data_IF_671500742437
#
_entry.id   IF_671500742437
#
_cell.length_a   1.000
_cell.length_b   1.000
_cell.length_c   1.000
_cell.angle_alpha   90.00
_cell.angle_beta   90.00
_cell.angle_gamma   90.00
#
_symmetry.space_group_name_H-M   'P 1'
#
loop_
_entity.id
_entity.type
_entity.pdbx_description
1 polymer ?
#
# COMPACT_ATOMS: atom_id res chain seq x y z
N UNK A 1 18.48 -0.79 19.86
CA UNK A 1 17.05 -0.28 19.41
C UNK A 1 16.79 1.36 19.68
N UNK A 2 16.98 1.74 21.17
CA UNK A 2 16.78 3.09 21.51
C UNK A 2 17.71 4.18 20.61
N UNK A 3 18.72 3.65 20.35
CA UNK A 3 20.09 4.99 19.81
C UNK A 3 19.44 5.05 18.44
N UNK A 4 18.76 4.04 17.55
CA UNK A 4 18.33 4.61 16.45
C UNK A 4 16.71 5.13 16.68
N UNK A 5 15.93 4.47 17.36
CA UNK A 5 14.35 5.56 17.68
C UNK A 5 15.23 7.33 17.72
N UNK A 6 16.14 7.36 18.44
CA UNK A 6 16.25 9.28 18.63
C UNK A 6 16.88 9.36 17.18
N UNK A 7 18.01 8.52 16.70
CA UNK A 7 18.83 9.35 15.13
C UNK A 7 17.50 9.23 13.99
N UNK A 8 16.29 8.55 14.40
CA UNK A 8 15.67 8.90 13.40
C UNK A 8 14.17 9.91 13.83
N UNK A 9 14.22 10.02 15.11
CA UNK A 9 13.26 11.35 15.63
C UNK A 9 14.31 12.69 14.68
N UNK A 10 15.24 12.78 15.17
CA UNK A 10 16.19 13.96 14.69
C UNK A 10 16.42 13.45 13.20
N UNK A 11 16.04 12.82 12.33
CA UNK A 11 15.83 13.17 11.01
C UNK A 11 14.60 13.51 10.33
N UNK A 12 13.36 13.37 11.26
CA UNK A 12 12.09 14.09 10.95
C UNK A 12 12.12 15.73 10.34
N UNK A 13 11.69 16.31 10.18
CA UNK A 13 11.04 17.31 9.41
C UNK A 13 10.19 18.01 9.89
N UNK A 14 9.62 17.55 11.03
CA UNK A 14 8.21 18.03 11.64
C UNK A 14 8.82 18.45 12.97
N UNK A 15 7.71 19.11 13.56
CA UNK A 15 7.90 19.32 14.76
C UNK A 15 7.59 18.87 15.82
N UNK A 16 6.59 17.70 15.75
CA UNK A 16 6.64 16.44 16.41
C UNK A 16 7.58 15.61 17.07
N UNK A 17 7.65 15.61 18.50
CA UNK A 17 8.75 14.74 18.98
C UNK A 17 8.52 12.73 18.82
N UNK A 18 6.90 12.67 18.11
CA UNK A 18 6.38 11.23 17.74
C UNK A 18 7.35 10.54 16.81
N UNK A 19 7.47 9.44 17.04
CA UNK A 19 7.56 8.59 15.72
C UNK A 19 6.89 8.40 15.08
N UNK A 20 5.47 8.64 15.13
CA UNK A 20 4.32 8.28 14.49
C UNK A 20 3.02 9.44 14.59
N UNK A 21 2.64 9.77 13.45
CA UNK A 21 1.76 10.99 13.91
C UNK A 21 0.51 9.87 13.31
N UNK A 22 0.60 9.02 12.62
CA UNK A 22 -0.76 8.64 12.43
C UNK A 22 -1.81 7.87 13.34
N UNK A 23 -1.65 7.19 14.46
CA UNK A 23 -2.39 7.20 15.47
C UNK A 23 -3.04 8.17 15.83
N UNK A 24 -2.83 9.75 15.47
CA UNK A 24 -3.07 10.90 16.34
C UNK A 24 -4.37 11.50 15.36
N UNK A 25 -4.38 11.21 14.20
CA UNK A 25 -4.51 11.99 12.89
C UNK A 25 -5.62 11.36 11.87
N UNK A 26 -4.73 9.87 12.33
CA UNK A 26 -5.87 9.16 10.51
C UNK A 26 -6.47 7.56 10.90
N UNK A 27 -7.69 7.80 10.35
CA UNK A 27 -8.04 6.21 10.21
C UNK A 27 -8.26 5.76 8.69
N UNK A 28 -7.99 4.61 8.88
CA UNK A 28 -7.72 3.62 7.31
C UNK A 28 -9.08 2.80 7.53
N UNK A 29 -9.76 2.33 6.15
CA UNK A 29 -10.75 2.05 6.08
C UNK A 29 -10.52 0.99 4.72
N UNK A 30 -10.44 -0.62 5.06
CA UNK A 30 -9.97 -1.51 3.92
C UNK A 30 -10.95 -2.07 3.35
N UNK A 31 -11.16 -2.55 2.33
CA UNK A 31 -12.17 -3.86 1.58
C UNK A 31 -13.12 -4.59 2.49
N UNK A 32 -12.01 -5.22 3.51
CA UNK A 32 -12.35 -6.04 4.32
C UNK A 32 -13.25 -5.82 5.29
N UNK A 33 -13.44 -4.07 5.43
CA UNK A 33 -14.35 -3.91 6.69
C UNK A 33 -13.34 -3.33 8.01
N UNK A 34 -11.50 -3.67 8.21
CA UNK A 34 -10.88 -3.72 8.40
C UNK A 34 -10.39 -1.64 9.07
N UNK A 35 -10.82 -1.50 10.32
CA UNK A 35 -10.70 0.15 10.70
C UNK A 35 -9.11 -0.22 11.36
N UNK A 36 -8.14 0.22 10.56
CA UNK A 36 -6.66 0.77 11.42
C UNK A 36 -5.82 2.38 11.20
N UNK A 37 -4.99 2.69 11.55
CA UNK A 37 -4.43 4.00 11.48
C UNK A 37 -3.73 3.96 10.74
N UNK A 38 -3.03 3.35 10.00
CA UNK A 38 -2.43 3.21 8.52
C UNK A 38 -2.56 2.19 8.04
N UNK A 39 -1.67 2.24 6.27
CA UNK A 39 -1.48 1.04 5.27
C UNK A 39 -0.73 0.42 5.94
N UNK A 40 0.55 0.34 7.01
CA UNK A 40 1.06 -0.33 7.37
C UNK A 40 0.82 -1.36 8.72
N UNK A 41 0.37 -0.73 9.65
CA UNK A 41 -0.05 -1.66 10.46
C UNK A 41 -1.51 -2.25 10.52
N UNK A 42 -1.16 -3.41 9.87
CA UNK A 42 -1.89 -4.39 9.00
C UNK A 42 -2.71 -5.49 10.53
N UNK A 43 -1.95 -5.77 11.26
CA UNK A 43 -2.01 -7.02 12.59
C UNK A 43 -2.94 -6.15 13.64
N UNK A 44 -2.54 -4.75 14.09
CA UNK A 44 -3.65 -4.36 15.21
C UNK A 44 -4.45 -3.21 14.53
N UNK A 45 -5.65 -4.29 14.58
CA UNK A 45 -6.75 -3.37 14.27
C UNK A 45 -7.45 -2.91 15.40
N UNK A 46 -8.11 -1.36 15.20
CA UNK A 46 -9.28 -0.67 16.02
C UNK A 46 -10.64 -1.32 15.87
N UNK A 47 -10.86 -1.97 15.25
CA UNK A 47 -12.15 -2.49 15.01
C UNK A 47 -12.53 -3.12 13.53
N UNK A 48 -13.90 -3.54 13.05
CA UNK A 48 -14.33 -4.22 12.06
C UNK A 48 -15.69 -3.62 11.95
N UNK A 49 -15.52 -3.26 10.81
CA UNK A 49 -16.92 -2.28 10.22
C UNK A 49 -18.10 -3.63 9.74
N UNK A 50 -19.02 -3.99 9.99
CA UNK A 50 -19.89 -2.75 11.25
C UNK A 50 -19.93 -3.73 12.54
N UNK A 51 -19.32 -4.39 12.93
CA UNK A 51 -19.04 -4.85 14.40
C UNK A 51 -18.64 -3.96 15.15
N UNK A 52 -17.79 -3.00 14.21
CA UNK A 52 -17.51 -1.64 15.65
C UNK A 52 -17.51 -0.35 14.85
N UNK A 53 -18.35 0.15 15.21
CA UNK A 53 -18.60 1.68 14.64
C UNK A 53 -17.15 2.75 14.67
N UNK A 54 -17.39 3.65 13.70
CA UNK A 54 -16.39 4.77 13.19
C UNK A 54 -16.10 5.26 14.49
N UNK A 55 -16.99 5.56 15.50
CA UNK A 55 -17.19 6.37 16.74
C UNK A 55 -16.00 5.52 17.90
N UNK A 56 -16.63 4.37 18.19
CA UNK A 56 -16.16 2.74 19.17
C UNK A 56 -14.84 3.21 18.67
N UNK A 57 -14.36 2.87 16.87
CA UNK A 57 -12.88 2.36 16.96
C UNK A 57 -11.75 3.74 16.69
N UNK A 58 -12.54 4.89 16.85
CA UNK A 58 -11.00 6.08 17.24
C UNK A 58 -11.75 6.48 18.82
N UNK A 59 -12.91 6.29 19.76
CA UNK A 59 -12.86 6.46 20.99
C UNK A 59 -12.63 5.70 21.78
N UNK A 60 -12.36 4.03 21.13
CA UNK A 60 -12.44 3.02 21.77
C UNK A 60 -10.71 2.65 22.55
N UNK A 61 -11.03 1.97 23.50
CA UNK A 61 -9.58 1.18 24.39
C UNK A 61 -8.33 0.85 23.50
N UNK A 62 -8.37 0.26 22.28
CA UNK A 62 -7.62 -0.06 20.97
C UNK A 62 -6.86 0.92 20.76
N UNK A 63 -7.41 1.83 20.54
CA UNK A 63 -7.09 3.02 20.14
C UNK A 63 -5.75 3.81 21.00
N UNK A 64 -6.61 4.35 22.57
CA UNK A 64 -6.06 4.56 23.30
C UNK A 64 -4.57 3.69 23.90
N UNK A 65 -4.25 2.20 23.42
CA UNK A 65 -3.49 1.74 24.10
C UNK A 65 -2.42 1.79 22.53
N UNK A 66 -2.97 1.94 21.31
CA UNK A 66 -2.27 1.98 20.17
C UNK A 66 -1.27 3.69 20.36
N UNK A 67 -2.22 4.56 21.02
CA UNK A 67 -1.57 6.12 21.30
C UNK A 67 -0.60 6.36 22.03
N UNK A 68 -1.09 5.60 23.48
CA UNK A 68 0.30 4.95 24.31
C UNK A 68 1.23 4.65 23.70
N UNK A 69 1.47 3.53 23.15
CA UNK A 69 2.74 2.90 22.63
C UNK A 69 3.16 3.67 21.82
N UNK A 70 2.78 3.92 20.60
CA UNK A 70 3.81 5.22 20.17
C UNK A 70 4.18 6.47 20.80
N UNK A 71 3.24 6.97 22.22
CA UNK A 71 3.87 8.03 22.65
C UNK A 71 5.12 7.41 23.34
N UNK A 72 5.41 6.47 23.81
CA UNK A 72 6.41 5.40 24.39
C UNK A 72 7.51 5.41 23.58
N UNK A 73 7.03 5.39 22.43
CA UNK A 73 8.29 4.99 21.15
C UNK A 73 7.87 3.62 21.02
N UNK A 74 7.26 2.99 21.49
CA UNK A 74 6.88 1.19 21.10
C UNK A 74 5.93 0.88 19.94
N UNK A 75 6.68 0.34 19.34
CA UNK A 75 6.57 -0.10 18.10
C UNK A 75 5.87 -1.60 17.73
N UNK A 76 5.55 -2.27 18.77
CA UNK A 76 5.65 -3.57 18.67
C UNK A 76 3.65 -4.18 19.04
N UNK A 77 2.98 -2.95 18.71
CA UNK A 77 1.55 -2.87 18.16
C UNK A 77 1.45 -3.08 17.00
N UNK A 78 1.95 -3.80 16.08
CA UNK A 78 1.76 -4.17 14.52
C UNK A 78 2.57 -3.28 13.67
N UNK A 79 3.44 -2.67 14.29
CA UNK A 79 4.16 -1.34 13.76
C UNK A 79 5.42 -1.99 13.60
N UNK A 80 5.89 -3.23 12.68
CA UNK A 80 6.89 -3.73 12.65
C UNK A 80 7.40 -3.50 11.63
N UNK A 81 7.24 -2.98 10.39
CA UNK A 81 7.36 -2.80 9.20
C UNK A 81 7.88 -1.63 9.45
N UNK A 82 7.72 -0.64 10.00
CA UNK A 82 8.42 0.89 10.51
C UNK A 82 9.75 0.64 11.88
N UNK A 83 9.69 -0.37 12.43
CA UNK A 83 10.35 -0.97 13.57
C UNK A 83 11.38 -1.20 12.67
N UNK A 84 11.35 -2.98 12.06
CA UNK A 84 12.55 -2.93 10.89
C UNK A 84 13.35 -1.69 10.12
N UNK A 85 12.67 -1.00 9.48
CA UNK A 85 13.47 0.28 8.88
C UNK A 85 14.41 0.77 10.04
N UNK A 86 13.64 1.08 11.03
CA UNK A 86 14.61 2.29 11.66
C UNK A 86 15.42 1.41 12.61
N UNK A 87 15.67 0.30 13.29
CA UNK A 87 16.34 -0.94 13.38
C UNK A 87 17.50 -0.86 12.41
N UNK A 88 17.64 -0.85 10.68
CA UNK A 88 18.23 -0.98 9.77
C UNK A 88 18.61 0.27 9.63
N UNK A 89 18.62 1.56 10.05
CA UNK A 89 18.99 2.83 9.66
C UNK A 89 18.28 3.32 8.35
N UNK A 90 16.94 2.70 7.73
CA UNK A 90 16.72 2.82 6.51
C UNK A 90 15.98 3.84 7.19
N UNK A 91 15.72 5.20 7.46
CA UNK A 91 15.27 5.88 8.04
C UNK A 91 13.86 6.70 6.53
N UNK A 92 14.33 6.53 5.90
CA UNK A 92 13.43 7.30 4.48
C UNK A 92 12.68 6.37 4.14
N UNK A 93 12.73 5.18 4.29
CA UNK A 93 11.88 3.99 3.80
C UNK A 93 10.61 3.41 5.23
N UNK A 94 10.97 4.49 6.14
CA UNK A 94 9.43 4.09 7.51
C UNK A 94 8.47 4.74 6.94
N UNK A 95 7.13 3.95 7.15
CA UNK A 95 6.44 4.02 6.86
C UNK A 95 5.62 5.21 7.42
N UNK A 96 5.60 5.39 8.84
CA UNK A 96 5.36 6.47 9.62
C UNK A 96 5.56 8.17 9.29
N UNK A 97 6.75 8.09 7.94
CA UNK A 97 6.85 9.57 7.38
C UNK A 97 5.87 9.94 6.09
N UNK A 98 5.01 9.13 6.08
CA UNK A 98 4.05 8.96 5.02
C UNK A 98 2.79 9.83 5.86
N UNK A 99 2.85 9.97 7.07
CA UNK A 99 1.92 10.78 8.05
C UNK A 99 2.42 12.16 8.59
N UNK A 100 3.62 12.19 8.52
CA UNK A 100 4.27 13.52 9.27
C UNK A 100 3.53 14.93 8.75
N UNK A 101 3.42 14.85 7.13
CA UNK A 101 2.86 16.75 7.29
C UNK A 101 1.49 16.49 8.27
N UNK A 102 0.85 15.93 8.41
CA UNK A 102 -0.10 15.99 9.50
C UNK A 102 0.19 16.55 10.54
N UNK A 103 1.22 16.63 11.18
CA UNK A 103 1.88 17.39 12.17
C UNK A 103 1.00 19.03 12.36
N UNK A 104 1.13 19.15 10.78
CA UNK A 104 0.63 20.78 10.80
C UNK A 104 -0.84 20.62 10.95
N UNK A 105 -1.82 19.57 10.56
CA UNK A 105 -3.11 19.38 11.20
C UNK A 105 -3.95 18.67 12.78
N UNK A 106 -2.11 18.62 13.45
CA UNK A 106 -3.07 18.21 14.91
C UNK A 106 -3.35 19.01 15.67
N UNK A 107 -4.44 19.71 16.04
CA UNK A 107 -4.84 20.39 17.32
C UNK A 107 -4.51 19.68 18.40
N UNK A 108 -3.84 19.77 19.51
CA UNK A 108 -4.09 19.87 20.88
C UNK A 108 -5.53 19.57 21.18
N UNK A 109 -6.19 20.58 20.79
CA UNK A 109 -7.43 21.15 21.50
C UNK A 109 -8.25 20.32 20.72
N UNK A 110 -8.66 19.93 19.72
CA UNK A 110 -9.59 18.82 18.88
C UNK A 110 -8.71 17.60 18.57
N UNK A 111 -9.56 16.41 18.83
CA UNK A 111 -9.10 15.34 19.48
C UNK A 111 -9.31 14.42 18.15
N UNK A 112 -9.79 15.28 17.18
CA UNK A 112 -10.63 14.29 15.99
C UNK A 112 -9.56 13.69 14.68
N UNK A 113 -9.94 12.93 14.24
CA UNK A 113 -8.98 12.50 13.25
C UNK A 113 -9.17 13.53 12.24
N UNK A 114 -8.29 13.92 11.54
CA UNK A 114 -8.12 15.02 10.25
C UNK A 114 -7.76 14.49 8.81
N UNK A 115 -7.11 13.45 9.29
CA UNK A 115 -7.09 12.32 7.71
C UNK A 115 -8.32 10.93 7.11
N UNK A 116 -8.68 10.85 6.75
CA UNK A 116 -9.51 9.09 6.35
C UNK A 116 -9.02 8.64 5.05
N UNK A 117 -8.74 7.61 5.41
CA UNK A 117 -8.17 6.76 3.96
C UNK A 117 -9.11 5.51 3.81
N UNK A 118 -9.73 6.00 2.73
CA UNK A 118 -10.50 4.88 2.10
C UNK A 118 -10.21 3.80 0.76
N UNK A 119 -10.61 2.56 1.14
CA UNK A 119 -10.17 1.26 0.30
C UNK A 119 -11.66 0.53 0.58
N UNK A 120 -13.46 1.08 -0.10
CA UNK A 120 -14.07 0.84 0.22
C UNK A 120 -15.29 -0.14 -0.92
N UNK A 121 -14.19 -0.48 -1.51
CA UNK A 121 -14.41 -1.55 -2.68
C UNK A 121 -13.33 -2.08 -3.55
N UNK A 122 -13.71 -3.29 -4.66
CA UNK A 122 -12.92 -3.49 -5.55
C UNK A 122 -13.67 -3.55 -6.88
N UNK A 123 -14.92 -3.02 -7.04
CA UNK A 123 -14.81 -3.10 -8.59
C UNK A 123 -14.08 -1.66 -9.25
N UNK A 124 -13.32 -3.16 -10.78
CA UNK A 124 -12.53 -2.06 -11.49
C UNK A 124 -12.75 -2.79 -12.62
N UNK A 125 -12.27 -1.82 -13.80
CA UNK A 125 -12.41 -2.62 -14.95
C UNK A 125 -11.12 -2.99 -15.45
N UNK A 126 -10.39 -2.88 -14.51
CA UNK A 126 -8.64 -4.00 -15.54
C UNK A 126 -8.18 -4.98 -14.78
N UNK A 127 -7.95 -5.56 -14.99
CA UNK A 127 -7.01 -7.10 -14.78
C UNK A 127 -5.53 -6.67 -14.82
N UNK A 128 -5.16 -5.66 -14.36
CA UNK A 128 -3.53 -5.20 -14.57
C UNK A 128 -2.54 -6.86 -13.58
N UNK A 129 -1.57 -7.19 -14.25
CA UNK A 129 -1.02 -8.25 -14.10
C UNK A 129 -0.31 -8.22 -12.54
N UNK A 130 -0.02 -7.42 -11.41
CA UNK A 130 0.16 -7.32 -10.42
C UNK A 130 -0.75 -7.17 -9.17
N UNK A 131 -1.64 -7.06 -10.19
CA UNK A 131 -2.88 -6.65 -8.98
C UNK A 131 -4.21 -8.14 -8.49
N UNK A 132 -4.24 -8.37 -7.80
CA UNK A 132 -5.27 -9.50 -7.68
C UNK A 132 -7.05 -9.56 -7.34
N UNK A 133 -7.61 -10.60 -7.07
CA UNK A 133 -9.49 -10.23 -7.01
C UNK A 133 -9.81 -9.41 -5.61
N UNK A 134 -8.79 -9.27 -4.85
CA UNK A 134 -8.90 -8.55 -3.95
C UNK A 134 -9.15 -6.73 -4.12
N UNK A 135 -8.40 -6.66 -5.34
CA UNK A 135 -8.10 -4.85 -5.30
C UNK A 135 -8.99 -4.98 -7.07
N UNK A 136 -9.67 -6.51 -7.72
CA UNK A 136 -10.23 -6.01 -8.88
C UNK A 136 -11.47 -6.89 -8.87
N UNK A 137 -12.24 -7.16 -9.28
CA UNK A 137 -13.67 -7.35 -9.06
C UNK A 137 -13.56 -8.39 -10.56
N UNK A 138 -13.02 -7.74 -11.55
CA UNK A 138 -12.63 -8.34 -13.22
C UNK A 138 -11.38 -9.46 -12.77
N UNK A 139 -10.48 -9.31 -11.68
CA UNK A 139 -9.78 -10.33 -11.71
C UNK A 139 -10.12 -11.17 -11.08
N UNK A 140 -11.26 -11.42 -9.92
CA UNK A 140 -11.92 -12.33 -9.31
C UNK A 140 -12.46 -12.82 -9.79
N UNK A 141 -13.29 -12.38 -11.34
CA UNK A 141 -14.14 -12.91 -11.93
C UNK A 141 -13.79 -14.13 -12.97
N UNK A 142 -12.37 -13.23 -13.70
CA UNK A 142 -12.40 -14.15 -15.00
C UNK A 142 -10.82 -14.52 -15.01
N UNK A 143 -9.98 -14.59 -13.19
CA UNK A 143 -8.82 -15.21 -13.24
C UNK A 143 -8.66 -16.05 -12.62
N UNK A 144 -9.72 -15.76 -11.15
CA UNK A 144 -9.62 -16.34 -9.72
C UNK A 144 -10.73 -17.61 -9.98
N UNK A 145 -11.70 -17.20 -10.96
CA UNK A 145 -13.00 -17.79 -11.34
C UNK A 145 -14.07 -18.14 -10.33
N UNK A 146 -13.79 -16.87 -9.19
CA UNK A 146 -14.72 -16.75 -7.97
C UNK A 146 -15.98 -15.65 -7.71
N UNK A 147 -16.73 -15.94 -6.81
CA UNK A 147 -17.91 -14.40 -6.53
C UNK A 147 -16.91 -13.49 -6.08
N UNK A 148 -17.10 -12.15 -6.71
CA UNK A 148 -16.69 -11.08 -6.10
C UNK A 148 -16.59 -11.11 -4.49
N UNK A 149 -16.21 -10.42 -4.13
CA UNK A 149 -16.17 -9.48 -2.74
C UNK A 149 -16.95 -8.75 -2.33
N UNK A 150 -18.20 -8.63 -1.46
CA UNK A 150 -18.62 -7.90 -0.58
C UNK A 150 -18.22 -7.00 0.03
N UNK A 151 -17.39 -5.78 0.15
CA UNK A 151 -17.82 -5.00 1.22
C UNK A 151 -18.65 -4.59 2.09
N UNK A 152 -18.38 -4.58 3.48
CA UNK A 152 -19.41 -4.27 4.40
C UNK A 152 -20.31 -3.07 4.40
N UNK A 153 -19.52 -1.93 3.50
CA UNK A 153 -20.23 -0.62 3.63
C UNK A 153 -21.51 -0.04 2.78
N UNK A 154 -22.17 0.40 4.02
CA UNK A 154 -23.45 0.74 3.62
C UNK A 154 -23.93 2.02 4.02
N UNK A 155 -25.54 2.30 3.81
CA UNK A 155 -25.31 4.03 4.02
C UNK A 155 -25.45 4.20 5.79
N UNK A 156 -25.68 3.48 6.19
CA UNK A 156 -25.19 3.24 7.86
C UNK A 156 -23.53 4.01 7.83
N UNK A 157 -22.83 3.05 7.04
CA UNK A 157 -21.41 4.08 7.50
C UNK A 157 -21.46 5.26 7.34
N UNK A 158 -21.85 5.58 5.17
CA UNK A 158 -22.05 7.05 5.25
C UNK A 158 -22.20 7.99 6.26
N UNK A 159 -23.47 7.37 7.19
CA UNK A 159 -24.01 8.55 8.33
C UNK A 159 -23.11 8.45 9.43
N UNK A 160 -22.45 7.88 9.60
CA UNK A 160 -20.99 7.75 10.89
C UNK A 160 -20.37 8.71 10.63
N UNK A 161 -19.98 8.58 9.27
CA UNK A 161 -18.73 9.77 8.31
C UNK A 161 -19.18 11.39 9.14
N UNK A 162 -20.72 11.47 8.77
CA UNK A 162 -21.15 13.08 9.07
C UNK A 162 -20.75 13.54 10.24
N UNK A 163 -20.37 12.66 11.62
CA UNK A 163 -19.67 13.40 12.52
C UNK A 163 -18.13 14.23 12.38
N UNK A 164 -17.58 13.27 11.80
CA UNK A 164 -16.37 13.35 11.00
C UNK A 164 -15.40 14.65 10.33
N UNK A 165 -16.64 14.69 9.39
CA UNK A 165 -15.92 15.31 8.02
C UNK A 165 -16.02 16.57 8.61
N UNK A 166 -16.93 17.12 9.26
CA UNK A 166 -16.53 18.37 9.61
C UNK A 166 -14.51 19.04 10.59
N UNK A 167 -14.31 18.01 10.47
CA UNK A 167 -12.84 17.65 10.72
C UNK A 167 -11.70 17.25 10.23
N UNK A 168 -12.28 16.97 8.63
CA UNK A 168 -11.35 16.16 7.94
C UNK A 168 -10.49 17.62 7.28
N UNK A 169 -8.92 16.92 7.48
CA UNK A 169 -8.19 18.16 6.44
C UNK A 169 -7.83 17.13 5.07
N UNK A 170 -8.06 15.95 5.37
CA UNK A 170 -8.16 14.90 3.77
C UNK A 170 -8.96 13.83 3.89
N UNK A 171 -9.45 13.35 2.86
CA UNK A 171 -9.93 12.06 2.23
C UNK A 171 -9.35 11.89 1.43
N UNK A 172 -9.01 10.13 1.27
CA UNK A 172 -8.07 9.87 0.41
C UNK A 172 -8.41 8.36 -0.14
N UNK A 173 -9.14 8.30 -1.36
CA UNK A 173 -9.85 7.15 -2.20
C UNK A 173 -9.21 6.02 -2.64
N UNK A 174 -8.98 5.43 -2.69
CA UNK A 174 -8.11 4.57 -3.54
C UNK A 174 -8.84 2.68 -2.96
N UNK A 175 -8.05 1.95 -3.98
CA UNK A 175 -8.87 0.51 -4.13
C UNK A 175 -9.68 0.61 -5.39
N UNK A 176 -10.09 -1.21 -5.72
CA UNK A 176 -10.36 -0.59 -7.02
C UNK A 176 -10.23 0.33 -8.08
N UNK A 177 -11.30 0.58 -8.96
CA UNK A 177 -11.19 2.21 -9.52
C UNK A 177 -12.03 3.22 -8.92
N UNK A 178 -11.70 4.35 -8.23
CA UNK A 178 -12.35 5.05 -7.07
C UNK A 178 -13.88 5.12 -7.93
N UNK A 179 -13.87 5.82 -9.28
CA UNK A 179 -14.88 6.47 -10.13
C UNK A 179 -15.64 4.85 -10.64
N UNK A 180 -15.53 4.39 -10.23
CA UNK A 180 -16.31 3.04 -10.37
C UNK A 180 -16.92 2.78 -9.15
N UNK A 181 -17.10 3.08 -8.00
CA UNK A 181 -17.25 2.85 -6.78
C UNK A 181 -18.22 4.01 -6.33
N UNK A 182 -19.89 3.34 -6.65
CA UNK A 182 -20.93 4.29 -6.48
C UNK A 182 -20.94 5.10 -4.62
N UNK A 183 -20.13 4.16 -3.57
CA UNK A 183 -20.53 4.78 -2.12
C UNK A 183 -19.57 5.96 -2.28
N UNK A 184 -18.40 5.65 -2.98
CA UNK A 184 -17.38 6.81 -3.51
C UNK A 184 -18.07 8.30 -3.60
N UNK A 185 -18.49 8.40 -4.30
CA UNK A 185 -19.81 9.15 -5.29
C UNK A 185 -20.77 10.22 -3.85
N UNK A 186 -21.57 9.08 -3.15
CA UNK A 186 -22.12 9.10 -1.98
C UNK A 186 -21.09 10.59 -0.53
N UNK A 187 -20.04 9.80 -0.43
CA UNK A 187 -18.95 10.18 0.18
C UNK A 187 -18.28 11.72 -0.08
N UNK A 188 -18.13 11.79 -1.53
CA UNK A 188 -17.94 13.10 -2.18
C UNK A 188 -18.57 14.20 -2.03
N UNK A 189 -19.90 13.83 -1.98
CA UNK A 189 -20.99 14.42 -1.66
C UNK A 189 -21.47 14.46 -0.71
N UNK A 190 -21.25 14.16 0.15
CA UNK A 190 -21.53 14.73 1.80
C UNK A 190 -19.67 15.75 2.45
N UNK A 191 -18.96 15.34 1.94
CA UNK A 191 -17.12 15.87 1.53
C UNK A 191 -17.64 17.60 1.48
N UNK A 192 -18.43 17.75 -0.08
CA UNK A 192 -18.44 18.80 -0.63
C UNK A 192 -19.90 19.72 0.19
N UNK A 193 -20.40 19.44 0.75
CA UNK A 193 -21.79 19.56 1.63
C UNK A 193 -20.86 20.03 3.07
N UNK A 194 -20.69 19.29 3.72
CA UNK A 194 -20.09 19.28 5.09
C UNK A 194 -18.72 20.05 5.42
N UNK A 195 -18.27 19.89 4.65
CA UNK A 195 -16.83 20.60 4.47
C UNK A 195 -15.86 20.65 3.03
N UNK A 196 -16.34 21.53 2.37
CA UNK A 196 -15.91 21.96 0.77
C UNK A 196 -14.08 22.50 1.07
N UNK A 197 -13.66 22.77 2.34
CA UNK A 197 -12.47 22.71 2.28
C UNK A 197 -11.74 21.53 2.32
N UNK A 198 -12.09 20.92 2.66
CA UNK A 198 -11.63 19.42 2.76
C UNK A 198 -10.69 19.15 1.45
N UNK A 199 -9.46 18.23 1.72
CA UNK A 199 -8.76 17.90 0.26
C UNK A 199 -9.26 16.23 -0.12
N UNK A 200 -9.90 16.04 -1.16
CA UNK A 200 -10.03 14.75 -1.72
C UNK A 200 -9.17 14.38 -2.39
N UNK A 201 -8.51 13.38 -2.11
CA UNK A 201 -7.41 12.87 -2.89
C UNK A 201 -7.79 11.57 -3.61
N UNK A 202 -7.51 10.99 -5.09
CA UNK A 202 -8.13 9.89 -5.64
C UNK A 202 -6.66 9.37 -6.26
N UNK A 203 -6.60 8.38 -6.17
CA UNK A 203 -5.85 7.64 -7.38
C UNK A 203 -6.11 6.68 -8.53
N UNK A 204 -6.55 7.35 -9.35
CA UNK A 204 -7.27 6.44 -10.55
C UNK A 204 -6.68 5.38 -11.45
N UNK A 205 -6.72 4.84 -12.12
CA UNK A 205 -5.91 3.89 -13.05
C UNK A 205 -6.21 4.86 -14.63
N UNK A 206 -6.98 5.71 -14.23
CA UNK A 206 -7.09 7.04 -15.93
C UNK A 206 -7.91 6.41 -16.83
N UNK A 207 -8.42 5.57 -16.38
CA UNK A 207 -9.16 4.81 -17.73
C UNK A 207 -10.75 4.99 -17.94
N UNK A 208 -10.99 5.93 -16.81
CA UNK A 208 -12.80 6.76 -16.85
C UNK A 208 -12.52 7.89 -16.47
N UNK A 209 -13.41 8.48 -17.31
CA UNK A 209 -13.57 10.58 -17.48
C UNK A 209 -14.98 10.42 -18.05
N UNK A 210 -16.08 10.52 -17.64
CA UNK A 210 -17.45 11.37 -18.08
C UNK A 210 -17.42 12.42 -17.45
N UNK A 211 -18.92 12.71 -17.95
CA UNK A 211 -19.46 14.33 -17.13
C UNK A 211 -19.79 14.78 -16.15
N UNK A 212 -20.09 13.40 -15.21
CA UNK A 212 -20.54 13.07 -13.83
C UNK A 212 -18.89 13.90 -13.52
N UNK A 213 -17.77 12.70 -13.53
CA UNK A 213 -16.61 13.25 -12.95
C UNK A 213 -15.99 14.33 -13.26
N UNK A 214 -16.33 15.32 -14.10
CA UNK A 214 -15.64 16.47 -14.81
C UNK A 214 -16.54 17.66 -13.83
N UNK A 215 -17.68 17.36 -13.95
CA UNK A 215 -19.00 18.48 -13.28
C UNK A 215 -18.16 17.99 -11.34
N UNK A 216 -18.21 16.66 -10.95
CA UNK A 216 -17.45 16.72 -9.88
C UNK A 216 -16.36 17.42 -9.02
N UNK A 217 -15.21 17.27 -10.06
CA UNK A 217 -13.99 17.92 -10.14
C UNK A 217 -14.42 19.62 -10.32
N UNK A 218 -15.32 19.97 -10.21
CA UNK A 218 -15.64 21.66 -10.53
C UNK A 218 -16.18 22.05 -8.77
N UNK A 219 -16.48 20.89 -8.29
CA UNK A 219 -17.70 21.39 -7.27
C UNK A 219 -16.93 21.01 -5.69
N UNK A 220 -15.79 20.44 -5.90
CA UNK A 220 -14.85 20.02 -4.57
C UNK A 220 -13.27 20.07 -5.05
N UNK A 221 -12.72 20.10 -3.64
CA UNK A 221 -11.06 20.16 -3.86
C UNK A 221 -10.34 18.72 -4.07
N UNK A 222 -10.72 18.21 -4.97
CA UNK A 222 -10.16 17.66 -5.59
C UNK A 222 -8.65 17.22 -6.58
N UNK A 223 -7.85 16.29 -5.49
CA UNK A 223 -6.09 16.33 -5.62
C UNK A 223 -5.98 14.65 -6.72
N UNK A 224 -5.97 14.57 -7.57
CA UNK A 224 -6.34 13.71 -8.48
C UNK A 224 -4.95 13.00 -9.22
N UNK A 225 -4.78 12.03 -8.33
CA UNK A 225 -3.10 11.27 -9.01
C UNK A 225 -3.55 9.71 -9.44
N UNK A 226 -2.58 9.60 -10.75
CA UNK A 226 -3.14 8.34 -11.54
C UNK A 226 -1.90 7.32 -11.12
N UNK A 227 -2.58 6.33 -11.92
CA UNK A 227 -1.97 5.13 -12.17
C UNK A 227 -1.11 4.81 -13.35
N UNK A 228 0.15 4.65 -14.01
CA UNK A 228 0.56 4.18 -15.30
C UNK A 228 1.80 3.11 -14.83
N UNK A 229 1.94 2.46 -16.01
CA UNK A 229 3.04 0.89 -15.88
C UNK A 229 3.55 0.58 -17.18
N UNK A 230 3.69 2.02 -18.31
CA UNK A 230 3.80 1.94 -19.51
C UNK A 230 3.79 3.68 -20.19
N UNK A 231 5.05 3.33 -21.10
CA UNK A 231 4.58 4.42 -22.13
C UNK A 231 4.61 3.99 -23.47
N UNK A 232 4.70 2.79 -23.79
CA UNK A 232 3.66 2.98 -25.11
C UNK A 232 2.28 2.05 -25.04
N UNK A 233 1.64 2.20 -26.27
CA UNK A 233 0.69 1.30 -25.74
C UNK A 233 1.07 -0.63 -26.04
N UNK A 234 1.88 -0.95 -26.37
CA UNK A 234 2.19 -2.47 -26.24
C UNK A 234 2.57 -2.85 -24.67
N UNK A 235 3.15 -1.64 -24.08
CA UNK A 235 3.69 -2.18 -22.55
C UNK A 235 2.66 -1.87 -21.49
N UNK A 236 1.83 -1.08 -21.65
CA UNK A 236 0.73 -0.02 -21.27
C UNK A 236 -0.37 -1.18 -21.44
N UNK A 237 -0.87 -1.77 -22.40
CA UNK A 237 -2.00 -2.91 -22.57
C UNK A 237 -1.70 -4.00 -22.31
N UNK A 238 -0.39 -4.34 -22.28
CA UNK A 238 -0.13 -5.72 -21.68
C UNK A 238 0.19 -6.13 -20.14
N UNK A 239 0.58 -5.06 -19.67
CA UNK A 239 0.53 -4.79 -18.16
C UNK A 239 -1.15 -4.03 -17.37
N UNK A 240 -1.82 -3.14 -17.97
CA UNK A 240 -2.73 -2.73 -17.68
C UNK A 240 -4.34 -3.58 -18.86
N UNK A 241 -4.17 -4.62 -18.31
CA UNK A 241 -5.45 -5.78 -19.05
C UNK A 241 -6.32 -5.47 -19.06
N UNK A 242 -7.09 -5.26 -20.24
CA UNK A 242 -8.61 -4.48 -20.79
C UNK A 242 -8.19 -2.84 -20.79
N UNK A 243 -7.19 -2.01 -20.73
CA UNK A 243 -7.00 -0.57 -20.56
C UNK A 243 -7.07 -0.33 -22.09
N UNK A 244 -7.77 0.66 -22.51
CA UNK A 244 -7.12 0.98 -23.88
C UNK A 244 -5.81 2.57 -23.83
N UNK A 245 -5.03 2.81 -24.59
CA UNK A 245 -3.61 3.15 -24.26
C UNK A 245 -3.91 4.72 -25.11
N UNK A 246 -4.79 4.89 -25.67
CA UNK A 246 -5.15 6.05 -26.15
C UNK A 246 -6.08 6.76 -25.63
N UNK A 247 -7.28 6.24 -24.58
CA UNK A 247 -7.95 6.43 -24.08
C UNK A 247 -7.25 7.26 -22.79
N UNK A 248 -6.47 6.63 -21.97
CA UNK A 248 -5.58 6.83 -21.15
C UNK A 248 -4.84 7.95 -21.50
N UNK A 249 -4.45 8.37 -21.85
CA UNK A 249 -3.79 9.48 -22.62
C UNK A 249 -4.47 10.98 -23.16
N UNK A 250 -5.77 10.85 -23.37
CA UNK A 250 -6.50 11.70 -23.47
C UNK A 250 -7.41 12.05 -22.45
N UNK A 251 -7.46 11.18 -21.13
CA UNK A 251 -8.25 11.49 -20.15
C UNK A 251 -6.80 11.99 -19.15
N UNK A 252 -5.41 11.61 -18.80
CA UNK A 252 -4.31 11.81 -18.25
C UNK A 252 -4.31 13.51 -18.96
N UNK A 253 -4.45 13.66 -20.08
CA UNK A 253 -4.14 15.29 -20.47
C UNK A 253 -5.27 16.42 -19.64
N UNK A 254 -6.79 15.70 -19.54
CA UNK A 254 -7.44 16.06 -18.47
C UNK A 254 -6.85 16.44 -16.99
N UNK A 255 -6.52 15.27 -16.55
CA UNK A 255 -6.20 15.53 -15.45
C UNK A 255 -4.95 16.63 -14.88
N UNK A 256 -4.22 16.34 -15.95
CA UNK A 256 -3.19 17.37 -16.08
C UNK A 256 -3.57 19.01 -15.98
N UNK A 257 -4.34 19.21 -16.55
CA UNK A 257 -5.08 20.37 -16.81
C UNK A 257 -6.12 20.94 -15.21
N UNK A 258 -6.67 19.89 -15.05
CA UNK A 258 -7.34 20.04 -13.81
C UNK A 258 -6.19 19.92 -12.72
N UNK A 259 -5.00 19.61 -12.97
CA UNK A 259 -4.27 19.58 -11.74
C UNK A 259 -3.31 21.20 -11.56
N UNK A 260 -3.38 21.58 -13.02
CA UNK A 260 -3.02 22.89 -13.31
C UNK A 260 -3.64 24.14 -12.64
N UNK A 261 -5.20 23.78 -13.07
CA UNK A 261 -6.00 25.02 -12.36
C UNK A 261 -5.92 25.08 -10.97
N UNK A 262 -6.28 23.88 -10.74
CA UNK A 262 -6.08 24.05 -8.80
C UNK A 262 -5.12 24.35 -8.54
N UNK A 263 -3.80 24.62 -9.21
CA UNK A 263 -2.25 24.87 -8.46
C UNK A 263 -1.86 23.64 -8.17
N UNK A 264 -2.16 22.36 -8.09
CA UNK A 264 -2.24 21.01 -7.59
C UNK A 264 -0.98 20.35 -8.72
N UNK A 265 0.08 19.47 -7.93
CA UNK A 265 0.97 18.62 -8.75
C UNK A 265 0.70 17.41 -9.12
N UNK A 266 0.37 17.11 -10.50
CA UNK A 266 0.04 15.99 -10.93
C UNK A 266 0.87 14.91 -10.30
N UNK A 267 0.81 13.84 -9.34
CA UNK A 267 1.28 12.43 -9.10
C UNK A 267 1.40 11.54 -10.26
N UNK A 268 1.90 10.47 -10.80
CA UNK A 268 1.87 9.66 -11.67
C UNK A 268 2.36 8.53 -10.70
N UNK A 269 1.88 7.43 -10.29
CA UNK A 269 2.21 6.22 -9.53
C UNK A 269 2.60 5.08 -10.84
N UNK A 270 3.85 4.51 -10.58
CA UNK A 270 4.50 3.60 -11.15
C UNK A 270 5.22 2.69 -10.46
N UNK A 271 4.29 1.02 -10.99
CA UNK A 271 5.38 0.07 -10.36
C UNK A 271 6.55 -0.66 -11.23
N UNK A 272 7.62 -0.33 -10.86
CA UNK A 272 8.73 -0.95 -11.66
C UNK A 272 8.71 -2.35 -11.43
N UNK A 273 8.64 -3.53 -12.45
CA UNK A 273 8.11 -4.51 -12.66
C UNK A 273 9.29 -4.98 -13.99
N UNK A 274 9.82 -6.67 -13.62
CA UNK A 274 10.00 -7.36 -15.04
C UNK A 274 9.44 -7.16 -16.40
N UNK A 275 8.27 -6.66 -16.21
CA UNK A 275 7.51 -6.03 -17.93
C UNK A 275 8.12 -4.98 -17.81
N UNK A 276 8.66 -3.86 -17.44
CA UNK A 276 8.51 -2.40 -17.88
C UNK A 276 9.62 -1.82 -17.53
N UNK A 277 10.97 -2.91 -16.77
CA UNK A 277 12.09 -1.77 -16.37
C UNK A 277 12.53 -1.34 -17.69
N UNK A 278 12.63 -1.77 -18.59
CA UNK A 278 13.30 -0.96 -20.25
C UNK A 278 12.69 0.02 -20.40
N UNK A 279 11.51 0.07 -19.75
CA UNK A 279 10.26 1.93 -20.10
C UNK A 279 10.80 2.78 -19.20
N UNK A 280 11.47 2.57 -18.15
CA UNK A 280 11.89 2.98 -17.04
C UNK A 280 12.33 4.61 -16.96
N UNK A 281 13.56 4.68 -18.07
CA UNK A 281 14.16 6.17 -18.70
C UNK A 281 13.40 6.80 -19.23
N UNK A 282 12.58 6.11 -20.20
CA UNK A 282 11.45 6.97 -21.18
C UNK A 282 10.28 7.47 -19.51
N UNK A 283 9.84 6.66 -18.83
CA UNK A 283 8.86 7.10 -18.03
C UNK A 283 9.18 8.65 -17.03
N UNK A 284 10.52 8.44 -16.83
CA UNK A 284 11.30 9.95 -16.48
C UNK A 284 10.99 10.77 -17.04
N UNK A 285 11.61 10.65 -18.10
CA UNK A 285 11.52 11.63 -19.20
C UNK A 285 10.23 12.36 -19.80
N UNK A 286 9.07 11.36 -19.92
CA UNK A 286 8.23 11.61 -20.39
C UNK A 286 7.25 12.25 -18.85
N UNK A 287 7.51 12.44 -17.88
CA UNK A 287 6.83 12.63 -16.26
C UNK A 287 7.46 14.48 -16.67
N UNK A 288 9.24 14.53 -16.53
CA UNK A 288 9.64 15.78 -16.62
C UNK A 288 9.20 16.33 -17.09
N UNK A 289 9.37 16.14 -19.13
CA UNK A 289 8.53 17.22 -19.35
C UNK A 289 7.42 18.02 -19.39
N UNK A 290 6.24 16.74 -18.88
CA UNK A 290 5.32 16.88 -18.58
C UNK A 290 4.73 17.87 -17.31
N UNK A 291 5.83 18.19 -16.43
CA UNK A 291 5.91 18.85 -14.83
C UNK A 291 5.12 17.46 -14.30
N UNK A 292 5.28 16.60 -14.32
CA UNK A 292 4.50 15.37 -13.21
C UNK A 292 5.88 14.90 -12.06
N UNK A 293 5.41 14.54 -10.95
CA UNK A 293 6.10 13.81 -10.19
C UNK A 293 5.74 12.61 -10.36
N UNK A 294 7.16 11.99 -10.16
CA UNK A 294 6.56 10.31 -10.11
C UNK A 294 6.78 9.77 -8.81
N UNK A 295 5.71 8.67 -8.82
CA UNK A 295 5.78 8.02 -7.81
C UNK A 295 6.24 6.68 -8.00
N UNK A 296 6.96 6.06 -7.41
CA UNK A 296 7.50 4.37 -7.33
C UNK A 296 7.16 3.64 -6.31
N UNK A 297 6.07 2.62 -6.88
CA UNK A 297 6.19 1.72 -5.68
C UNK A 297 6.30 0.49 -5.98
N UNK A 298 7.20 0.25 -5.01
CA UNK A 298 7.97 -1.41 -5.21
C UNK A 298 6.89 -2.42 -4.96
N UNK A 299 6.88 -3.20 -6.01
CA UNK A 299 6.50 -4.69 -6.12
C UNK A 299 6.78 -5.56 -5.36
N UNK A 300 6.09 -5.73 -4.44
CA UNK A 300 7.17 -6.91 -3.15
C UNK A 300 5.85 -8.38 -3.66
N UNK A 301 4.75 -8.07 -4.33
CA UNK A 301 3.72 -9.09 -4.76
C UNK A 301 3.07 -8.90 -5.77
N UNK A 302 2.66 -9.42 -6.77
CA UNK A 302 3.30 -10.72 -6.93
C UNK A 302 4.86 -11.15 -7.31
N UNK A 303 5.82 -12.43 -7.02
CA UNK A 303 6.75 -12.25 -7.15
C UNK A 303 7.71 -12.55 -8.67
N UNK A 304 6.62 -13.21 -9.31
CA UNK A 304 6.34 -13.72 -10.70
C UNK A 304 6.34 -11.83 -11.60
N UNK A 305 5.86 -10.78 -11.54
CA UNK A 305 6.03 -9.56 -11.29
C UNK A 305 7.20 -8.22 -10.72
N UNK A 306 8.00 -9.14 -9.80
CA UNK A 306 8.48 -7.82 -8.93
C UNK A 306 10.06 -8.40 -9.39
N UNK A 307 10.65 -7.14 -9.80
CA UNK A 307 12.31 -7.37 -9.88
C UNK A 307 12.99 -7.77 -8.82
N UNK A 308 13.02 -7.88 -7.58
CA UNK A 308 13.35 -8.69 -6.94
C UNK A 308 13.89 -9.79 -6.56
N UNK A 309 12.84 -10.47 -7.56
CA UNK A 309 13.19 -12.28 -7.68
C UNK A 309 13.98 -12.47 -9.11
N UNK A 310 14.48 -11.33 -9.39
CA UNK A 310 15.48 -12.00 -11.15
C UNK A 310 16.57 -12.53 -10.19
N UNK A 311 17.05 -13.03 -10.99
CA UNK A 311 18.66 -13.87 -10.77
C UNK A 311 19.59 -13.03 -10.98
N UNK A 312 20.74 -12.64 -10.11
CA UNK A 312 21.63 -11.38 -9.84
C UNK A 312 22.51 -10.95 -11.11
N UNK A 313 22.53 -11.92 -11.99
CA UNK A 313 23.34 -11.24 -13.28
C UNK A 313 21.66 -10.45 -14.06
N UNK A 314 20.72 -10.33 -13.78
CA UNK A 314 19.61 -9.90 -14.53
C UNK A 314 19.86 -8.96 -14.09
N UNK A 315 19.52 -8.58 -12.68
CA UNK A 315 19.28 -7.16 -11.73
C UNK A 315 20.62 -6.43 -12.17
N UNK A 316 21.80 -7.07 -12.41
CA UNK A 316 23.17 -6.50 -13.30
C UNK A 316 23.03 -5.74 -14.20
N UNK A 317 22.63 -6.38 -15.08
CA UNK A 317 21.75 -6.11 -16.12
C UNK A 317 20.87 -4.57 -16.36
N UNK A 318 19.88 -4.59 -15.59
CA UNK A 318 18.91 -3.78 -15.60
C UNK A 318 19.59 -2.80 -14.75
N UNK A 319 20.30 -2.58 -13.51
CA UNK A 319 20.82 -1.39 -13.01
C UNK A 319 21.82 -0.87 -14.36
N UNK A 320 22.88 -1.56 -14.96
CA UNK A 320 23.59 -1.19 -15.52
C UNK A 320 22.90 -0.33 -16.93
N UNK A 321 21.82 -0.81 -17.36
CA UNK A 321 21.04 -0.14 -18.60
C UNK A 321 20.43 1.02 -17.64
N UNK A 322 20.54 1.02 -16.65
CA UNK A 322 19.17 2.23 -15.80
C UNK A 322 20.45 3.40 -15.44
N UNK A 323 21.25 2.88 -15.11
CA UNK A 323 22.46 4.12 -15.17
C UNK A 323 23.01 4.85 -16.42
N UNK A 324 23.26 4.07 -17.58
CA UNK A 324 23.19 4.83 -18.95
C UNK A 324 22.62 5.14 -19.41
N UNK A 325 21.37 5.03 -19.15
CA UNK A 325 20.12 5.76 -19.68
C UNK A 325 19.53 6.78 -18.84
N UNK A 326 20.22 7.14 -17.55
CA UNK A 326 19.69 7.79 -16.62
C UNK A 326 19.10 9.48 -17.06
N UNK A 327 17.91 9.40 -17.21
CA UNK A 327 17.90 11.51 -17.74
C UNK A 327 18.43 12.72 -16.74
N UNK A 328 19.47 12.57 -17.65
CA UNK A 328 20.21 13.49 -17.42
C UNK A 328 19.47 14.93 -17.85
N UNK A 329 18.49 15.74 -17.07
CA UNK A 329 17.73 16.40 -17.51
C UNK A 329 18.38 17.82 -16.91
N UNK A 330 18.66 19.18 -17.65
CA UNK A 330 18.62 20.13 -16.72
C UNK A 330 18.47 20.83 -15.16
N UNK A 331 18.42 20.68 -14.54
CA UNK A 331 17.79 20.56 -12.75
C UNK A 331 17.41 22.52 -12.91
N UNK A 332 16.42 22.80 -13.87
CA UNK A 332 15.64 23.69 -13.54
C UNK A 332 14.34 24.02 -12.82
N UNK A 333 13.83 22.79 -12.49
CA UNK A 333 12.36 22.64 -12.12
C UNK A 333 12.76 22.08 -10.81
N UNK A 334 11.95 22.71 -9.77
CA UNK A 334 11.52 21.47 -8.53
C UNK A 334 11.13 19.89 -8.67
N UNK A 335 10.65 19.67 -9.80
CA UNK A 335 10.15 18.24 -9.56
C UNK A 335 10.94 17.34 -10.14
N UNK A 336 11.18 18.14 -11.39
CA UNK A 336 12.62 17.33 -12.00
C UNK A 336 13.93 16.69 -11.03
N UNK A 337 14.44 17.83 -10.03
CA UNK A 337 15.21 17.24 -8.75
C UNK A 337 14.40 15.94 -7.83
N UNK A 338 13.10 16.02 -7.55
CA UNK A 338 12.49 14.97 -6.55
C UNK A 338 12.63 13.85 -7.47
N UNK A 339 12.33 13.51 -9.16
CA UNK A 339 12.15 12.80 -9.78
C UNK A 339 13.96 12.12 -9.84
N UNK A 340 14.60 13.03 -10.43
CA UNK A 340 16.25 12.68 -10.23
C UNK A 340 16.59 11.54 -8.65
N UNK A 341 15.77 12.26 -7.70
CA UNK A 341 16.08 11.84 -6.48
C UNK A 341 15.59 10.01 -6.39
N UNK A 342 14.05 10.13 -6.81
CA UNK A 342 13.38 8.93 -7.10
C UNK A 342 14.13 8.07 -8.25
N UNK A 343 14.59 8.51 -9.00
CA UNK A 343 14.98 7.43 -10.24
C UNK A 343 16.83 6.91 -9.46
N UNK A 344 17.61 7.87 -8.51
CA UNK A 344 18.82 6.97 -7.71
C UNK A 344 18.56 6.21 -6.89
N UNK A 345 17.26 6.71 -6.49
CA UNK A 345 16.57 5.78 -5.13
C UNK A 345 16.43 4.14 -5.68
N UNK A 346 15.84 3.93 -6.76
CA UNK A 346 15.50 3.05 -7.49
C UNK A 346 16.85 1.63 -7.64
N UNK A 347 17.88 3.01 -8.39
CA UNK A 347 18.71 2.57 -8.82
C UNK A 347 19.70 1.44 -7.09
N UNK A 348 19.58 2.66 -6.26
CA UNK A 348 19.82 1.89 -4.96
C UNK A 348 19.60 0.86 -4.61
N UNK A 349 17.94 0.82 -4.59
CA UNK A 349 17.12 -0.28 -4.29
C UNK A 349 17.52 -1.61 -4.81
N UNK A 350 17.70 -1.56 -6.05
CA UNK A 350 18.79 -2.50 -7.08
C UNK A 350 19.51 -3.44 -6.47
N UNK A 351 20.59 -2.28 -6.27
CA UNK A 351 22.07 -2.78 -5.52
C UNK A 351 22.02 -3.27 -4.49
N UNK A 352 20.91 -3.18 -3.82
CA UNK A 352 20.76 -3.98 -2.41
C UNK A 352 20.39 -5.46 -2.58
N UNK A 353 19.77 -5.19 -3.68
CA UNK A 353 18.91 -6.75 -3.83
C UNK A 353 19.93 -7.48 -4.46
N UNK A 354 21.00 -7.10 -5.21
CA UNK A 354 21.99 -7.81 -5.57
C UNK A 354 23.30 -7.88 -4.46
N UNK A 355 23.53 -7.25 -3.52
CA UNK A 355 23.84 -7.78 -2.75
C UNK A 355 23.36 -8.69 -1.82
N UNK A 356 22.29 -8.46 -1.01
CA UNK A 356 21.34 -9.48 -0.85
C UNK A 356 21.24 -10.99 -1.24
N UNK A 357 21.91 -10.89 -2.68
CA UNK A 357 21.47 -12.41 -3.05
C UNK A 357 22.77 -13.11 -3.50
N UNK A 358 23.75 -12.57 -2.72
CA UNK A 358 25.24 -12.86 -2.86
C UNK A 358 25.31 -14.12 -1.30
N UNK A 359 24.29 -13.26 -0.32
CA UNK A 359 24.29 -14.20 0.85
C UNK A 359 23.64 -15.21 1.38
N UNK A 360 22.71 -15.62 0.00
CA UNK A 360 21.44 -16.82 0.32
C UNK A 360 22.18 -18.00 -0.80
N UNK A 361 23.14 -18.96 -0.08
CA UNK A 361 23.83 -20.00 -0.49
C UNK A 361 22.53 -21.40 -0.52
N UNK A 362 21.45 -21.69 -0.94
CA UNK A 362 20.84 -22.21 -1.01
C UNK A 362 21.38 -23.85 -1.11
N UNK A 363 21.32 -24.15 -0.09
CA UNK A 363 20.69 -25.70 0.09
C UNK A 363 19.17 -26.08 -0.79
N UNK A 364 19.42 -27.01 -1.51
CA UNK A 364 17.59 -27.01 -1.22
C UNK A 364 17.00 -28.16 -0.20
N UNK A 365 16.28 -27.29 0.72
CA UNK A 365 15.52 -27.97 1.80
C UNK A 365 14.11 -28.43 1.21
N UNK A 366 13.81 -29.81 2.13
CA UNK A 366 13.22 -30.69 1.66
C UNK A 366 12.09 -29.86 2.32
N UNK A 367 10.59 -30.16 1.43
CA UNK A 367 9.31 -29.92 2.40
C UNK A 367 9.02 -30.02 3.58
N UNK A 368 9.81 -31.07 4.31
CA UNK A 368 9.47 -31.17 5.93
C UNK A 368 10.28 -29.74 6.26
N UNK A 369 11.49 -29.82 6.08
CA UNK A 369 12.61 -28.82 6.54
C UNK A 369 11.61 -27.81 6.69
N UNK A 370 11.41 -27.26 5.62
CA UNK A 370 11.01 -26.04 5.27
C UNK A 370 9.97 -25.50 6.33
N UNK A 371 8.66 -26.71 5.96
CA UNK A 371 7.59 -26.35 7.36
C UNK A 371 7.91 -26.40 8.85
N UNK A 372 9.26 -27.29 8.99
CA UNK A 372 9.56 -26.98 10.14
C UNK A 372 9.86 -25.38 10.47
N UNK A 373 10.60 -25.24 9.23
CA UNK A 373 11.29 -23.64 9.69
C UNK A 373 10.87 -22.83 9.51
N UNK A 374 9.22 -22.36 8.77
CA UNK A 374 8.00 -21.97 9.28
C UNK A 374 7.53 -21.92 10.05
N UNK A 375 7.35 -23.16 11.05
CA UNK A 375 6.36 -23.44 12.41
C UNK A 375 7.57 -22.36 13.02
N UNK A 376 8.48 -23.04 13.54
CA UNK A 376 9.70 -22.16 14.18
C UNK A 376 9.99 -20.90 14.06
N UNK A 377 9.29 -20.61 12.87
CA UNK A 377 9.01 -18.62 12.83
C UNK A 377 8.42 -18.10 13.27
N UNK A 378 6.95 -18.80 13.19
CA UNK A 378 5.55 -18.72 13.86
C UNK A 378 5.95 -18.40 15.49
N UNK A 379 6.33 -19.91 15.75
CA UNK A 379 6.57 -20.07 17.56
C UNK A 379 7.31 -18.76 18.29
N UNK A 380 8.40 -18.82 17.19
CA UNK A 380 9.59 -17.10 18.25
C UNK A 380 8.58 -16.14 17.99
N UNK A 381 8.11 -16.04 17.39
CA UNK A 381 6.92 -14.54 17.39
C UNK A 381 5.95 -14.47 17.99
N UNK A 382 5.23 -15.37 17.97
CA UNK A 382 4.62 -15.42 19.18
C UNK A 382 4.99 -15.59 20.79
N UNK A 383 5.99 -16.33 21.15
CA UNK A 383 6.84 -16.12 22.25
C UNK A 383 7.39 -15.09 22.74
N UNK A 384 7.94 -14.58 21.92
CA UNK A 384 8.11 -12.80 21.83
C UNK A 384 7.30 -11.71 22.04
N UNK A 385 6.21 -12.02 21.48
CA UNK A 385 5.03 -11.06 21.38
C UNK A 385 4.03 -10.22 22.61
N UNK A 386 4.24 -9.30 22.43
CA UNK A 386 3.95 -8.33 23.76
C UNK A 386 2.45 -8.12 23.26
N UNK A 387 1.63 -8.20 22.23
CA UNK A 387 0.57 -8.42 21.79
C UNK A 387 -0.56 -9.02 22.27
N UNK A 388 -0.17 -10.37 22.43
CA UNK A 388 -1.28 -11.31 23.22
C UNK A 388 -1.15 -12.21 24.37
N UNK A 389 -1.58 -12.23 25.68
CA UNK A 389 -1.89 -13.49 26.86
C UNK A 389 -0.81 -14.46 26.14
N UNK A 390 -0.70 -15.39 27.28
CA UNK A 390 -0.09 -16.35 26.91
C UNK A 390 -1.15 -17.42 26.66
N UNK A 391 -2.32 -17.40 27.04
CA UNK A 391 -3.24 -18.15 26.11
C UNK A 391 -3.48 -17.84 24.36
N UNK A 392 -3.99 -16.59 24.47
CA UNK A 392 -4.17 -16.13 23.26
C UNK A 392 -2.96 -16.71 22.20
N UNK A 393 -1.26 -16.42 22.73
CA UNK A 393 -0.80 -16.64 21.99
C UNK A 393 -0.54 -18.24 21.16
N UNK A 394 -1.12 -19.04 22.05
CA UNK A 394 -0.44 -20.52 22.19
C UNK A 394 -2.12 -20.63 20.92
N UNK A 395 -2.93 -20.19 21.55
CA UNK A 395 -4.65 -20.33 20.28
C UNK A 395 -4.07 -19.77 19.07
N UNK A 396 -3.17 -18.52 18.99
CA UNK A 396 -2.93 -17.92 17.69
C UNK A 396 -2.07 -18.35 16.86
N UNK A 397 -0.90 -19.08 17.23
CA UNK A 397 -0.15 -19.99 16.85
C UNK A 397 -0.55 -21.30 16.52
N UNK A 398 -1.14 -22.08 17.19
CA UNK A 398 -2.41 -23.44 16.27
C UNK A 398 -2.94 -22.25 15.34
N UNK A 399 -3.60 -21.69 15.27
CA UNK A 399 -4.58 -21.20 14.14
C UNK A 399 -4.15 -21.32 13.00
N UNK A 400 -2.84 -20.20 12.99
CA UNK A 400 -2.51 -20.04 12.28
C UNK A 400 -1.70 -20.89 11.23
N UNK A 401 -0.56 -22.16 12.24
CA UNK A 401 0.13 -23.00 11.63
C UNK A 401 -0.96 -23.92 10.52
N UNK A 402 -2.50 -24.51 11.12
CA UNK A 402 -3.49 -24.85 11.04
C UNK A 402 -3.85 -24.32 9.37
N UNK A 403 -4.17 -23.21 9.62
CA UNK A 403 -4.88 -22.11 8.13
C UNK A 403 -3.63 -22.43 7.52
N UNK A 404 -2.45 -22.47 7.33
CA UNK A 404 -0.85 -22.41 6.30
C UNK A 404 -0.87 -24.51 5.65
N UNK A 405 -0.92 -25.41 6.90
CA UNK A 405 -1.33 -26.15 6.50
C UNK A 405 -2.72 -26.93 5.71
N UNK A 406 -4.16 -26.21 6.07
CA UNK A 406 -4.58 -26.74 4.78
C UNK A 406 -4.79 -25.79 3.69
N UNK A 407 -4.02 -24.52 3.43
CA UNK A 407 -3.65 -24.27 2.33
C UNK A 407 -2.91 -25.31 1.07
N UNK A 408 -1.55 -25.27 2.14
CA UNK A 408 -0.90 -26.00 1.50
C UNK A 408 -1.21 -28.02 1.31
N UNK A 409 -1.89 -28.43 1.75
CA UNK A 409 -3.09 -29.43 1.16
C UNK A 409 -3.61 -29.08 0.31
N UNK A 410 -3.60 -28.76 -0.32
CA UNK A 410 -4.65 -28.00 -1.84
C UNK A 410 -3.95 -27.79 -2.85
N UNK A 411 -1.91 -27.97 -2.94
CA UNK A 411 -1.31 -27.40 -3.61
C UNK A 411 -0.60 -28.88 -3.76
N UNK A 412 0.25 -28.75 -4.54
CA UNK A 412 1.24 -29.63 -5.39
C UNK A 412 2.72 -29.54 -4.45
N UNK A 413 3.52 -30.29 -4.21
CA UNK A 413 4.53 -30.75 -3.23
C UNK A 413 5.72 -28.92 -3.50
N UNK A 414 5.58 -28.67 -5.18
CA UNK A 414 6.29 -27.91 -5.81
C UNK A 414 6.31 -26.93 -5.57
N UNK A 415 4.72 -26.28 -5.78
CA UNK A 415 3.99 -25.79 -5.39
C UNK A 415 3.78 -24.93 -3.50
N UNK A 416 4.02 -26.10 -3.21
CA UNK A 416 3.91 -26.25 -1.34
C UNK A 416 5.48 -25.56 -1.15
N UNK A 417 6.47 -26.05 -1.82
CA UNK A 417 7.58 -25.98 -1.31
C UNK A 417 8.23 -24.01 -1.44
N UNK A 418 7.86 -23.82 -3.10
CA UNK A 418 7.78 -22.49 -3.64
C UNK A 418 7.15 -21.76 -2.27
N UNK A 419 5.67 -21.68 -2.12
CA UNK A 419 5.27 -20.94 -1.00
C UNK A 419 5.73 -21.03 0.47
N UNK A 420 6.27 -22.17 0.98
CA UNK A 420 6.98 -21.80 2.36
C UNK A 420 8.28 -21.15 1.98
N UNK A 421 9.33 -21.26 0.96
CA UNK A 421 10.12 -20.39 0.95
C UNK A 421 10.32 -19.25 0.58
N UNK A 422 9.06 -18.47 -0.04
CA UNK A 422 8.30 -17.66 0.22
C UNK A 422 8.09 -16.79 1.79
N UNK A 423 7.18 -17.35 2.04
CA UNK A 423 6.85 -17.08 3.47
C UNK A 423 8.09 -17.20 4.85
N UNK A 424 9.15 -18.21 4.19
CA UNK A 424 10.51 -18.12 4.71
C UNK A 424 11.00 -17.12 5.13
N UNK A 425 11.00 -16.31 3.60
CA UNK A 425 11.84 -14.88 3.54
C UNK A 425 11.35 -13.80 3.64
N UNK A 426 9.92 -13.76 3.78
CA UNK A 426 9.38 -12.26 3.84
C UNK A 426 9.06 -12.11 5.21
N UNK A 427 8.43 -11.04 5.71
CA UNK A 427 8.21 -10.49 7.15
C UNK A 427 6.83 -10.92 7.81
N UNK A 428 8.06 -11.70 9.37
CA UNK A 428 6.73 -12.45 9.94
C UNK A 428 5.49 -11.77 10.54
N UNK A 429 5.65 -10.40 10.97
CA UNK A 429 4.63 -9.54 11.36
C UNK A 429 3.79 -9.44 10.48
N UNK A 430 3.55 -9.29 8.88
CA UNK A 430 2.83 -9.13 7.64
C UNK A 430 2.57 -10.33 7.39
N UNK A 431 3.10 -11.96 7.44
CA UNK A 431 2.22 -13.55 7.54
C UNK A 431 1.21 -13.12 8.72
N UNK A 432 1.60 -12.83 9.64
CA UNK A 432 0.76 -12.63 11.00
C UNK A 432 -0.83 -12.19 10.65
N UNK A 433 -0.24 -11.16 10.32
CA UNK A 433 -1.49 -10.02 9.92
C UNK A 433 -2.14 -10.40 8.71
N UNK A 434 -1.91 -11.20 8.02
CA UNK A 434 -2.77 -11.58 6.80
C UNK A 434 -2.84 -13.31 7.45
N UNK A 435 -2.65 -13.71 8.24
CA UNK A 435 -2.85 -14.77 8.65
C UNK A 435 -4.37 -14.30 10.19
N UNK A 436 -3.96 -13.65 10.73
CA UNK A 436 -5.03 -13.52 11.32
C UNK A 436 -5.96 -12.36 10.57
N UNK A 437 -6.19 -11.43 10.19
CA UNK A 437 -7.41 -10.62 9.58
C UNK A 437 -7.70 -10.92 8.27
N UNK A 438 -7.38 -11.68 7.62
CA UNK A 438 -7.88 -12.42 6.35
C UNK A 438 -8.61 -13.60 6.43
N UNK A 439 -9.39 -14.09 5.59
CA UNK A 439 -10.05 -14.95 5.72
C UNK A 439 -8.86 -16.19 4.71
N UNK A 440 -9.21 -17.42 4.95
CA UNK A 440 -8.36 -18.70 4.65
C UNK A 440 -8.26 -18.28 2.77
N UNK A 441 -9.78 -18.43 2.34
CA UNK A 441 -9.68 -18.25 1.31
C UNK A 441 -8.61 -16.98 0.03
N UNK A 442 -8.71 -16.03 0.85
CA UNK A 442 -7.98 -14.70 0.91
C UNK A 442 -6.27 -14.91 0.27
N UNK A 443 -6.02 -15.90 2.10
CA UNK A 443 -5.05 -15.97 2.20
C UNK A 443 -4.59 -17.20 0.69
N UNK A 444 -5.27 -17.85 0.37
CA UNK A 444 -4.96 -19.06 -0.52
C UNK A 444 -4.44 -18.56 -1.80
N UNK A 445 -5.65 -17.47 -2.22
CA UNK A 445 -5.45 -17.10 -3.75
C UNK A 445 -4.62 -15.90 -3.64
N UNK A 446 -3.84 -15.18 -2.89
CA UNK A 446 -2.12 -14.43 -2.74
C UNK A 446 -1.68 -15.66 -2.83
N UNK A 447 -1.37 -16.59 -2.00
CA UNK A 447 -0.58 -17.63 -2.11
C UNK A 447 -0.07 -18.13 -3.72
N UNK A 448 -1.48 -18.65 -4.16
CA UNK A 448 -1.43 -19.00 -5.43
C UNK A 448 -0.97 -17.87 -6.60
N UNK A 449 -1.37 -16.95 -6.80
CA UNK A 449 -0.60 -15.69 -7.33
C UNK A 449 0.21 -16.20 -7.27
N UNK A 450 1.17 -15.70 -6.34
CA UNK A 450 2.69 -15.61 -6.25
C UNK A 450 3.60 -17.29 -6.74
N UNK A 451 2.94 -17.95 -7.53
CA UNK A 451 3.78 -19.28 -7.75
C UNK A 451 3.43 -19.63 -9.39
N UNK A 452 1.99 -19.09 -9.79
CA UNK A 452 2.18 -18.70 -11.11
C UNK A 452 3.12 -18.32 -11.65
#
# INVERSE_FOLDING_TARGET
MQSQITKYKNSKKNNSNKICLAPFASLRFTVSGNIQVCCFNRLYLLGKYPDTSIYEAWHGKKHEILKSAIENSDLTLGCGYCKESIENGLFKSVGANNYDYLDSYYDKNNIMPTMFDFELGNNCNLECIMCNGENSALIRKNRENKLPYNPPYDITFIKQLDEFIPHLKEARFVGGEPFLIDLNYQIWERIIELNPSCKITILTNCTILNNKIKTLLTKGHFEVSVSADGITKTTYEKIRKNANFEEFKINLDYFIKHSKLIKYTTFLNFCPMIHNWFEIPGMYKFCNKNNIQIITHTVIFPPNSALWTLPQNKLEEIRTFLIKNNPKELISKKITKTNNISYLSLINQITNWIENSKTNNNNQLSFIELKNNFNKKLLNYFNNSKMYDDETKKINYKNNVSKIENILSQLDEMSSIKVLNFLISFSTELIIAELENSTTDKVSERLKYGIK
#
